data_IF_339991695232
#
_entry.id   IF_339991695232
#
_cell.length_a   1.000
_cell.length_b   1.000
_cell.length_c   1.000
_cell.angle_alpha   90.00
_cell.angle_beta   90.00
_cell.angle_gamma   90.00
#
_symmetry.space_group_name_H-M   'P 1'
#
loop_
_entity.id
_entity.type
_entity.pdbx_description
1 polymer ?
#
# COMPACT_ATOMS: atom_id res chain seq x y z
N UNK A 1 -4.18 18.78 14.83
CA UNK A 1 -4.35 18.14 13.90
C UNK A 1 -4.03 18.38 11.95
N UNK A 2 -3.14 17.99 11.72
CA UNK A 2 -2.89 18.48 10.39
C UNK A 2 -4.23 17.45 9.11
N UNK A 3 -4.38 18.37 8.41
CA UNK A 3 -5.75 17.45 7.49
C UNK A 3 -5.20 16.34 6.46
N UNK A 4 -3.43 16.12 6.74
CA UNK A 4 -2.75 15.23 5.87
C UNK A 4 -2.38 14.30 6.47
N UNK A 5 -1.85 14.22 8.04
CA UNK A 5 -1.94 13.01 8.97
C UNK A 5 -3.17 12.74 9.50
N UNK A 6 -4.67 13.10 9.74
CA UNK A 6 -6.07 12.80 9.24
C UNK A 6 -6.01 12.05 7.94
N UNK A 7 -5.68 12.36 7.10
CA UNK A 7 -5.98 11.25 6.01
C UNK A 7 -4.27 10.14 5.60
N UNK A 8 -3.38 10.63 6.35
CA UNK A 8 -2.45 9.43 6.16
C UNK A 8 -3.10 8.35 7.42
N UNK A 9 -3.58 8.55 8.20
CA UNK A 9 -4.13 7.82 9.57
C UNK A 9 -5.35 6.70 8.64
N UNK A 10 -6.21 7.84 8.03
CA UNK A 10 -7.15 6.78 7.56
C UNK A 10 -6.65 5.96 6.36
N UNK A 11 -5.91 6.04 5.65
CA UNK A 11 -5.70 4.96 4.45
C UNK A 11 -4.44 4.43 4.85
N UNK A 12 -3.48 4.58 5.83
CA UNK A 12 -2.53 3.58 6.57
C UNK A 12 -3.13 2.75 7.90
N UNK A 13 -3.92 2.75 8.03
CA UNK A 13 -4.22 2.19 9.58
C UNK A 13 -5.30 1.23 9.32
N UNK A 14 -5.89 0.67 9.94
CA UNK A 14 -7.10 -0.25 10.17
C UNK A 14 -7.67 0.49 10.68
N UNK A 15 -9.08 -0.09 10.08
CA UNK A 15 -10.67 0.95 10.47
C UNK A 15 -10.26 1.06 11.80
N UNK A 16 -10.36 -0.44 12.65
CA UNK A 16 -10.56 -0.18 14.11
C UNK A 16 -9.06 0.62 15.04
N UNK A 17 -7.87 0.61 14.50
CA UNK A 17 -6.92 1.46 15.06
C UNK A 17 -7.18 2.74 15.02
N UNK A 18 -8.07 3.42 13.77
CA UNK A 18 -8.32 4.20 13.12
C UNK A 18 -9.41 5.07 14.38
N UNK A 19 -10.49 4.12 14.76
CA UNK A 19 -11.66 4.47 15.30
C UNK A 19 -11.56 4.23 16.53
N UNK A 20 -10.23 3.66 16.86
CA UNK A 20 -9.76 4.15 18.49
C UNK A 20 -8.95 5.32 18.66
N UNK A 21 -8.22 6.13 17.87
CA UNK A 21 -7.55 7.01 17.80
C UNK A 21 -8.68 8.21 17.67
N UNK A 22 -9.59 7.88 16.79
CA UNK A 22 -10.68 9.37 16.91
C UNK A 22 -11.61 9.03 18.41
N UNK A 23 -11.60 8.15 19.53
CA UNK A 23 -12.58 7.96 20.27
C UNK A 23 -11.37 9.11 21.63
N UNK A 24 -10.11 8.67 21.27
CA UNK A 24 -9.30 9.30 22.17
C UNK A 24 -8.11 11.21 21.60
N UNK A 25 -8.54 11.16 20.10
CA UNK A 25 -8.79 12.32 19.47
C UNK A 25 -9.45 13.49 19.27
N UNK A 26 -10.67 13.08 18.94
CA UNK A 26 -11.85 13.60 18.64
C UNK A 26 -13.28 12.85 19.14
N UNK A 27 -13.32 12.88 20.27
CA UNK A 27 -14.32 12.12 20.76
C UNK A 27 -15.59 12.52 20.46
N UNK A 28 -16.32 13.51 20.37
CA UNK A 28 -17.13 14.03 19.47
C UNK A 28 -17.72 13.33 18.41
N UNK A 29 -16.61 13.52 17.31
CA UNK A 29 -16.95 12.60 15.57
C UNK A 29 -16.64 10.93 16.36
N UNK A 30 -16.46 10.57 17.16
CA UNK A 30 -16.53 9.38 17.59
C UNK A 30 -17.38 8.55 18.02
N UNK A 31 -18.45 9.39 18.77
CA UNK A 31 -19.48 9.36 19.04
C UNK A 31 -20.37 9.66 18.05
N UNK A 32 -20.66 10.74 17.24
CA UNK A 32 -21.45 10.26 15.59
C UNK A 32 -21.30 9.33 14.99
N UNK A 33 -19.91 8.82 14.72
CA UNK A 33 -19.88 7.34 14.39
C UNK A 33 -20.46 6.14 14.55
N UNK A 34 -20.65 6.50 16.22
CA UNK A 34 -21.18 5.10 17.21
C UNK A 34 -22.95 5.40 16.67
N UNK A 35 -23.05 6.14 17.04
CA UNK A 35 -24.75 6.79 16.62
C UNK A 35 -25.17 6.71 15.28
N UNK A 36 -24.17 6.73 14.65
CA UNK A 36 -24.36 6.92 12.98
C UNK A 36 -24.93 5.16 12.78
N UNK A 37 -23.96 3.59 13.28
CA UNK A 37 -23.83 2.54 13.57
C UNK A 37 -24.75 1.90 14.25
N UNK A 38 -25.05 2.43 14.93
CA UNK A 38 -26.52 2.41 16.05
C UNK A 38 -27.87 2.53 14.83
N UNK A 39 -28.24 3.44 14.68
CA UNK A 39 -29.21 3.42 13.51
C UNK A 39 -29.29 2.40 12.52
N UNK A 40 -27.78 2.09 11.65
CA UNK A 40 -27.94 1.01 10.85
C UNK A 40 -28.37 -0.01 11.48
N UNK A 41 -27.80 -0.65 12.68
CA UNK A 41 -28.20 -1.61 13.48
C UNK A 41 -29.59 -1.80 13.60
N UNK A 42 -30.59 -0.75 14.05
CA UNK A 42 -31.64 -0.57 14.31
C UNK A 42 -32.67 -0.94 12.72
N UNK A 43 -31.98 -0.44 12.04
CA UNK A 43 -33.02 -0.46 10.54
C UNK A 43 -31.83 -1.99 9.87
N UNK A 44 -31.28 -2.08 10.06
CA UNK A 44 -30.26 -3.48 9.47
C UNK A 44 -31.66 -4.52 8.85
N UNK A 45 -32.68 -5.21 9.56
CA UNK A 45 -33.25 -6.14 9.03
C UNK A 45 -34.35 -5.42 7.07
N UNK A 46 -34.60 -3.48 7.73
CA UNK A 46 -34.87 -3.18 6.47
C UNK A 46 -34.41 -3.02 5.30
N UNK A 47 -33.26 -2.50 5.69
CA UNK A 47 -32.28 -2.63 4.85
C UNK A 47 -31.78 -3.60 3.81
N UNK A 48 -31.52 -4.97 4.51
CA UNK A 48 -31.51 -6.21 3.58
C UNK A 48 -32.43 -6.26 2.78
N UNK A 49 -33.64 -6.11 3.46
CA UNK A 49 -34.64 -6.35 2.15
C UNK A 49 -34.96 -5.28 0.91
N UNK A 50 -34.50 -3.89 1.26
CA UNK A 50 -34.50 -3.16 0.22
C UNK A 50 -33.33 -3.74 -0.73
N UNK A 51 -31.99 -3.93 -0.18
CA UNK A 51 -31.02 -3.98 -0.80
C UNK A 51 -31.32 -5.55 -1.87
N UNK A 52 -32.33 -6.15 -1.19
CA UNK A 52 -32.40 -7.93 -1.89
C UNK A 52 -33.41 -7.49 -2.83
N UNK A 53 -34.36 -6.45 -2.84
CA UNK A 53 -35.12 -6.26 -4.24
C UNK A 53 -34.31 -5.45 -4.99
N UNK A 54 -33.05 -4.96 -4.67
CA UNK A 54 -32.46 -3.93 -6.14
C UNK A 54 -31.42 -5.42 -6.97
N UNK A 55 -31.12 -6.44 -6.07
CA UNK A 55 -30.53 -7.30 -6.54
C UNK A 55 -31.36 -8.19 -7.30
N UNK A 56 -32.60 -8.76 -6.80
CA UNK A 56 -33.48 -9.46 -7.30
C UNK A 56 -34.23 -8.70 -8.52
N UNK A 57 -34.54 -7.44 -8.66
CA UNK A 57 -35.56 -7.10 -10.10
C UNK A 57 -34.38 -5.59 -10.51
N UNK A 58 -33.72 -4.91 -10.92
CA UNK A 58 -33.18 -3.74 -11.52
C UNK A 58 -33.94 -2.71 -11.66
N UNK A 59 -35.50 -2.95 -12.22
CA UNK A 59 -36.32 -1.59 -12.43
C UNK A 59 -36.75 -1.31 -11.12
N UNK A 60 -36.71 -1.94 -9.79
CA UNK A 60 -37.30 -1.82 -8.72
C UNK A 60 -36.72 -0.28 -8.03
N UNK A 61 -37.85 0.52 -8.12
CA UNK A 61 -37.53 2.02 -7.98
C UNK A 61 -38.21 2.33 -6.61
N UNK A 62 -37.08 2.83 -5.65
CA UNK A 62 -37.94 3.77 -4.36
C UNK A 62 -38.08 4.80 -4.35
N UNK A 63 -36.61 5.80 -4.83
CA UNK A 63 -36.40 7.10 -4.73
C UNK A 63 -35.29 7.40 -5.42
N UNK A 64 -35.37 8.27 -6.26
CA UNK A 64 -34.00 8.42 -7.60
C UNK A 64 -32.88 8.63 -6.41
N UNK A 65 -32.77 9.50 -5.32
CA UNK A 65 -31.54 9.66 -4.33
C UNK A 65 -31.10 8.12 -3.86
N UNK A 66 -32.26 7.57 -3.54
CA UNK A 66 -31.64 5.92 -2.88
C UNK A 66 -31.25 5.11 -3.91
N UNK A 67 -31.81 5.04 -5.51
CA UNK A 67 -31.59 4.50 -6.51
C UNK A 67 -30.47 5.09 -7.06
N UNK A 68 -29.94 5.81 -7.17
CA UNK A 68 -28.97 6.48 -7.59
C UNK A 68 -27.51 5.90 -6.65
N UNK A 69 -27.78 6.28 -5.58
CA UNK A 69 -26.78 5.68 -4.43
C UNK A 69 -26.58 4.13 -4.22
N UNK A 70 -27.69 3.44 -4.44
CA UNK A 70 -27.36 1.95 -4.46
C UNK A 70 -26.65 1.39 -5.73
N UNK A 71 -27.14 1.79 -6.85
CA UNK A 71 -26.52 1.52 -8.18
C UNK A 71 -25.34 1.58 -7.97
N UNK A 72 -24.55 3.20 -7.73
CA UNK A 72 -23.11 3.48 -7.17
C UNK A 72 -22.35 2.30 -6.31
N UNK A 73 -23.00 1.95 -5.06
CA UNK A 73 -22.30 1.12 -4.32
C UNK A 73 -22.33 -0.30 -4.79
N UNK A 74 -23.37 -0.48 -5.89
CA UNK A 74 -23.30 -2.39 -6.62
C UNK A 74 -21.83 -1.68 -7.52
N UNK A 75 -22.21 -1.32 -8.14
CA UNK A 75 -21.21 -0.77 -9.20
C UNK A 75 -19.46 -1.11 -8.78
N UNK A 76 -20.08 -0.34 -7.26
CA UNK A 76 -18.20 -0.51 -6.58
C UNK A 76 -17.61 -1.45 -6.17
N UNK A 77 -18.86 -2.49 -5.32
CA UNK A 77 -18.62 -3.51 -4.66
C UNK A 77 -18.31 -4.38 -5.96
N UNK A 78 -18.98 -4.66 -7.55
CA UNK A 78 -18.69 -5.47 -8.32
C UNK A 78 -17.32 -4.91 -9.08
N UNK A 79 -16.38 -4.46 -9.17
CA UNK A 79 -15.41 -3.09 -9.38
C UNK A 79 -14.47 -4.06 -8.00
N UNK A 80 -14.71 -4.22 -7.41
CA UNK A 80 -13.82 -4.80 -6.05
C UNK A 80 -13.50 -6.03 -5.92
N UNK A 81 -14.95 -7.02 -6.83
CA UNK A 81 -14.67 -8.15 -6.06
C UNK A 81 -14.34 -8.78 -7.74
N UNK A 82 -14.28 -8.21 -8.74
CA UNK A 82 -13.36 -8.21 -10.08
C UNK A 82 -12.02 -8.18 -10.12
N UNK A 83 -11.79 -6.84 -9.28
CA UNK A 83 -10.44 -6.95 -9.00
C UNK A 83 -9.87 -7.53 -8.26
N UNK A 84 -10.54 -8.16 -7.22
CA UNK A 84 -10.00 -9.45 -6.30
C UNK A 84 -10.02 -10.94 -6.54
N UNK A 85 -10.73 -10.69 -7.91
CA UNK A 85 -10.63 -12.27 -8.63
C UNK A 85 -9.63 -12.24 -9.61
N UNK A 86 -9.47 -10.28 -10.34
CA UNK A 86 -7.87 -11.00 -11.46
C UNK A 86 -6.76 -11.17 -10.48
N UNK A 87 -6.84 -9.92 -9.13
CA UNK A 87 -5.45 -10.00 -8.34
C UNK A 87 -4.74 -12.37 -8.39
N UNK A 88 -6.28 -12.94 -7.83
CA UNK A 88 -6.31 -14.31 -7.51
C UNK A 88 -6.14 -15.36 -9.00
N UNK A 89 -6.33 -14.51 -10.06
CA UNK A 89 -5.59 -15.75 -10.89
C UNK A 89 -4.65 -15.51 -11.32
N UNK A 90 -3.72 -13.69 -11.39
CA UNK A 90 -2.88 -13.42 -11.51
C UNK A 90 -1.98 -14.61 -10.72
N UNK A 91 -1.92 -15.05 -9.28
CA UNK A 91 -1.30 -15.33 -8.63
C UNK A 91 -1.41 -16.95 -8.90
N UNK A 92 -1.74 -17.52 -9.47
CA UNK A 92 -2.18 -19.30 -10.06
C UNK A 92 -1.52 -19.14 -11.19
N UNK A 93 -1.06 -18.32 -12.08
CA UNK A 93 -0.77 -18.36 -13.63
C UNK A 93 1.12 -18.06 -12.74
N UNK A 94 1.41 -19.27 -12.66
CA UNK A 94 2.32 -19.88 -12.03
C UNK A 94 3.57 -19.90 -13.56
N UNK A 95 3.97 -18.87 -14.14
CA UNK A 95 5.24 -18.57 -14.87
C UNK A 95 5.77 -16.72 -15.12
N UNK A 96 5.10 -16.31 -14.27
CA UNK A 96 6.72 -15.16 -14.00
C UNK A 96 6.95 -14.67 -12.11
N UNK A 97 7.86 -15.32 -11.95
CA UNK A 97 8.82 -14.73 -11.16
C UNK A 97 8.65 -14.84 -9.43
N UNK A 98 7.97 -15.54 -8.98
CA UNK A 98 7.63 -15.17 -7.75
C UNK A 98 8.88 -16.02 -6.68
N UNK A 99 10.20 -16.76 -7.20
CA UNK A 99 11.20 -17.22 -6.54
C UNK A 99 12.54 -16.37 -6.58
N UNK A 100 12.54 -14.99 -6.79
CA UNK A 100 13.53 -14.70 -6.85
C UNK A 100 13.39 -13.39 -5.39
N UNK A 101 11.90 -13.25 -5.78
CA UNK A 101 11.50 -12.17 -4.77
C UNK A 101 11.94 -12.44 -3.20
N UNK A 102 12.09 -13.59 -3.22
CA UNK A 102 11.96 -14.18 -1.19
C UNK A 102 13.28 -14.25 -0.84
N UNK A 103 14.35 -14.43 -2.02
CA UNK A 103 15.98 -14.76 -1.73
C UNK A 103 16.65 -13.52 -1.22
N UNK A 104 15.75 -12.22 -1.46
CA UNK A 104 16.25 -11.12 -1.50
C UNK A 104 16.05 -10.11 -0.21
N UNK A 105 15.25 -10.55 0.75
CA UNK A 105 14.74 -10.77 1.86
C UNK A 105 15.35 -11.01 2.92
N UNK A 106 16.03 -12.48 2.38
CA UNK A 106 16.27 -13.80 3.42
C UNK A 106 18.05 -13.42 3.33
N UNK A 107 18.61 -13.10 2.69
CA UNK A 107 20.22 -12.97 2.35
C UNK A 107 20.66 -11.97 3.49
N UNK A 108 19.87 -10.83 3.86
CA UNK A 108 20.60 -9.33 4.49
C UNK A 108 20.54 -9.54 5.90
N UNK A 109 19.58 -11.00 6.60
CA UNK A 109 19.97 -11.05 7.85
C UNK A 109 20.75 -12.31 8.43
N UNK A 110 21.12 -12.87 7.64
CA UNK A 110 22.53 -13.82 7.86
C UNK A 110 23.67 -13.01 7.50
N UNK A 111 23.98 -11.76 6.94
CA UNK A 111 25.20 -11.32 6.13
C UNK A 111 25.92 -10.19 7.68
N UNK A 112 24.50 -9.97 8.24
CA UNK A 112 24.68 -8.65 9.77
C UNK A 112 25.12 -9.48 10.92
N UNK A 113 25.18 -10.91 11.02
CA UNK A 113 25.37 -11.42 12.22
C UNK A 113 26.66 -12.35 12.28
N UNK A 114 27.23 -12.26 11.27
CA UNK A 114 28.74 -12.57 11.01
C UNK A 114 29.67 -12.05 11.02
N UNK A 115 29.59 -10.26 11.22
CA UNK A 115 30.47 -9.52 10.96
C UNK A 115 31.20 -9.03 11.96
N UNK A 116 30.41 -9.38 13.50
CA UNK A 116 31.01 -8.86 15.03
C UNK A 116 31.96 -9.67 15.66
N UNK A 117 32.69 -11.05 15.15
CA UNK A 117 33.93 -11.47 15.63
C UNK A 117 35.13 -11.37 14.74
N UNK A 118 35.91 -11.45 15.15
CA UNK A 118 37.33 -11.96 14.45
C UNK A 118 38.21 -10.70 13.46
N UNK A 119 38.79 -9.52 14.42
CA UNK A 119 39.62 -9.25 14.64
C UNK A 119 40.87 -10.11 13.62
N UNK A 120 41.84 -9.52 13.13
CA UNK A 120 43.22 -9.82 12.64
C UNK A 120 43.69 -11.06 11.87
N UNK A 121 44.08 -10.82 10.58
CA UNK A 121 44.81 -11.29 9.90
C UNK A 121 45.07 -10.91 8.68
N UNK A 122 46.59 -10.00 8.51
CA UNK A 122 47.01 -9.35 7.63
C UNK A 122 47.37 -9.98 5.81
N UNK A 123 46.85 -8.94 5.26
CA UNK A 123 48.05 -9.06 4.16
C UNK A 123 47.16 -9.42 2.82
N UNK A 124 47.82 -8.35 1.65
CA UNK A 124 47.99 -8.10 0.23
C UNK A 124 47.59 -9.06 -0.92
N UNK A 125 46.49 -8.26 -1.66
CA UNK A 125 47.14 -8.06 -2.97
C UNK A 125 45.79 -7.65 -4.15
N UNK A 126 46.91 -7.03 -4.84
CA UNK A 126 45.55 -6.40 -5.88
C UNK A 126 44.37 -6.75 -6.70
N UNK A 127 43.22 -5.84 -7.08
CA UNK A 127 42.87 -6.38 -8.63
C UNK A 127 41.86 -5.81 -8.74
N UNK A 128 42.39 -3.93 -9.40
CA UNK A 128 41.16 -3.38 -9.73
C UNK A 128 40.73 -4.27 -11.04
N UNK A 129 39.21 -4.46 -10.88
CA UNK A 129 38.45 -4.68 -12.12
C UNK A 129 37.12 -3.53 -11.94
N UNK A 130 37.31 -2.71 -12.98
CA UNK A 130 36.04 -1.57 -12.60
C UNK A 130 34.95 -3.00 -13.77
N UNK A 131 33.64 -3.09 -12.42
CA UNK A 131 32.71 -3.97 -12.86
C UNK A 131 31.93 -2.53 -13.15
N UNK A 132 31.61 -2.17 -14.73
CA UNK A 132 30.70 -1.47 -15.02
C UNK A 132 29.16 -1.85 -14.35
N UNK A 133 28.49 -1.73 -13.22
CA UNK A 133 26.90 -1.78 -13.49
C UNK A 133 26.37 -0.90 -14.33
N UNK A 134 25.79 -1.90 -15.33
CA UNK A 134 24.63 -1.05 -16.19
C UNK A 134 23.39 -0.94 -14.90
N UNK A 135 23.12 0.01 -14.82
CA UNK A 135 21.85 -0.45 -13.96
C UNK A 135 21.21 0.39 -14.80
N UNK A 136 20.07 -0.35 -15.38
CA UNK A 136 19.13 -0.14 -16.48
C UNK A 136 17.73 0.21 -15.24
N UNK A 137 17.28 1.49 -15.45
CA UNK A 137 16.27 1.90 -15.05
C UNK A 137 14.75 1.62 -15.20
N UNK A 138 13.85 0.91 -14.45
CA UNK A 138 12.40 0.74 -14.86
C UNK A 138 11.49 2.11 -15.50
N UNK A 139 12.33 3.07 -15.04
CA UNK A 139 11.50 4.19 -15.31
C UNK A 139 12.26 5.12 -16.97
N UNK A 140 12.80 4.32 -17.56
CA UNK A 140 13.23 4.69 -19.00
C UNK A 140 14.74 6.06 -19.02
N UNK A 141 15.60 5.39 -18.79
CA UNK A 141 16.57 6.00 -18.90
C UNK A 141 17.92 5.46 -18.64
N UNK A 142 19.10 4.89 -19.46
CA UNK A 142 20.56 4.90 -19.12
C UNK A 142 21.06 6.04 -18.23
N UNK A 143 20.93 5.56 -16.55
CA UNK A 143 22.27 7.00 -16.54
C UNK A 143 23.62 6.02 -16.05
N UNK A 144 24.44 6.82 -16.92
CA UNK A 144 25.84 6.78 -17.16
C UNK A 144 26.53 7.80 -15.35
N UNK A 145 26.60 7.00 -14.35
CA UNK A 145 27.31 6.86 -13.32
C UNK A 145 28.57 7.88 -13.29
N UNK A 146 28.86 9.14 -13.47
CA UNK A 146 30.21 9.22 -13.62
C UNK A 146 30.52 9.45 -11.88
N UNK A 147 31.42 8.65 -11.14
CA UNK A 147 31.99 9.06 -10.31
C UNK A 147 33.57 10.21 -10.12
N UNK A 148 32.91 11.22 -10.28
CA UNK A 148 33.63 12.47 -9.83
C UNK A 148 33.45 13.53 -8.80
N UNK A 149 33.40 12.89 -7.44
CA UNK A 149 32.79 14.00 -6.32
C UNK A 149 34.21 15.38 -6.37
N UNK A 150 35.05 15.13 -6.96
CA UNK A 150 36.07 15.95 -7.11
C UNK A 150 36.08 17.15 -7.99
N UNK A 151 34.84 17.32 -8.94
CA UNK A 151 34.27 18.42 -9.39
C UNK A 151 33.54 19.81 -8.80
N UNK A 152 33.06 19.51 -7.69
CA UNK A 152 32.04 20.19 -6.26
C UNK A 152 33.58 21.25 -6.13
N UNK A 153 34.32 20.67 -5.82
CA UNK A 153 35.68 21.21 -5.21
C UNK A 153 36.39 22.80 -5.55
N UNK A 154 36.23 22.51 -7.00
CA UNK A 154 37.36 23.71 -7.07
C UNK A 154 36.14 25.24 -8.10
N UNK A 155 35.84 25.26 -7.44
CA UNK A 155 35.46 27.00 -7.66
C UNK A 155 35.26 27.63 -6.93
N UNK A 156 36.59 27.91 -5.97
CA UNK A 156 36.57 29.35 -5.23
C UNK A 156 37.72 29.31 -4.64
N UNK A 157 38.75 30.23 -5.79
CA UNK A 157 39.87 31.24 -5.46
C UNK A 157 39.80 32.41 -6.09
N UNK A 158 40.03 33.50 -4.71
CA UNK A 158 40.44 34.63 -5.05
C UNK A 158 39.86 35.33 -6.50
#
# INVERSE_FOLDING_TARGET
>A
MNALDELTLKLLTSKKKYNNYLANAMPDKSVEVRIFYDKIAKFRPRIQTLLGRYLDDPAAQTTNDVDDAVEQCLRTVVKHLEMRDYENKCADDETDSSEEEEVLFQTQIESDQRSLEETDQRSSEESAKETSINTTSFWGGRVNKQSSIDSFVRRRKK
#
